data_IF_037617184875
#
_entry.id   IF_037617184875
#
_cell.length_a   1.000
_cell.length_b   1.000
_cell.length_c   1.000
_cell.angle_alpha   90.00
_cell.angle_beta   90.00
_cell.angle_gamma   90.00
#
_symmetry.space_group_name_H-M   'P 1'
#
loop_
_entity.id
_entity.type
_entity.pdbx_description
1 polymer ?
#
# COMPACT_ATOMS: atom_id res chain seq x y z
N UNK A 1 -14.37 6.06 -21.27
CA UNK A 1 -14.39 4.45 -20.68
C UNK A 1 -14.04 5.15 -19.45
N UNK A 2 -14.26 3.93 -18.55
CA UNK A 2 -13.50 4.21 -17.12
C UNK A 2 -11.92 3.88 -17.07
N UNK A 3 -11.13 4.75 -16.95
CA UNK A 3 -9.69 3.82 -16.38
C UNK A 3 -9.32 3.92 -15.01
N UNK A 4 -8.52 2.42 -14.31
CA UNK A 4 -8.56 2.65 -13.45
C UNK A 4 -6.99 2.15 -13.01
N UNK A 5 -5.28 2.82 -12.35
CA UNK A 5 -4.53 2.62 -12.17
C UNK A 5 -3.95 2.78 -10.48
N UNK A 6 -3.21 2.01 -10.23
CA UNK A 6 -2.82 2.10 -8.80
C UNK A 6 -1.27 1.33 -9.13
N UNK A 7 -0.64 2.56 -8.02
CA UNK A 7 0.99 1.75 -7.96
C UNK A 7 0.36 0.41 -7.05
N UNK A 8 1.80 -0.43 -6.60
CA UNK A 8 1.81 -1.29 -5.20
C UNK A 8 1.94 -0.25 -3.82
N UNK A 9 0.88 -0.34 -2.95
CA UNK A 9 1.24 -0.13 -1.64
C UNK A 9 2.63 0.05 -1.27
N UNK A 10 2.97 1.28 -1.00
CA UNK A 10 4.69 1.25 -0.07
C UNK A 10 4.95 0.99 1.50
N UNK A 11 5.70 -0.16 1.45
CA UNK A 11 6.22 -0.30 2.83
C UNK A 11 6.65 0.78 3.79
N UNK A 12 5.89 0.99 4.85
CA UNK A 12 6.09 2.15 5.75
C UNK A 12 7.37 1.75 6.71
N UNK A 13 8.34 1.10 6.06
CA UNK A 13 9.47 0.91 7.20
C UNK A 13 10.58 1.83 6.89
N UNK A 14 11.31 2.75 5.77
CA UNK A 14 11.95 3.65 5.97
C UNK A 14 11.25 4.92 5.40
N UNK A 15 12.17 5.66 4.81
CA UNK A 15 12.04 6.87 3.97
C UNK A 15 11.85 6.58 2.13
N UNK A 16 10.59 7.43 1.50
CA UNK A 16 11.04 7.25 0.39
C UNK A 16 12.03 6.67 -0.42
N UNK A 17 12.34 6.23 -1.68
CA UNK A 17 13.86 6.09 -2.23
C UNK A 17 13.11 6.01 -3.68
N UNK A 18 14.29 6.25 -4.73
CA UNK A 18 13.81 6.26 -5.99
C UNK A 18 13.03 5.39 -6.91
N UNK A 19 13.22 3.63 -5.64
CA UNK A 19 12.14 3.04 -6.64
C UNK A 19 10.48 3.68 -6.40
N UNK A 20 10.23 3.98 -5.31
CA UNK A 20 8.75 4.32 -5.39
C UNK A 20 8.72 5.79 -6.16
N UNK A 21 9.66 6.79 -6.40
CA UNK A 21 9.64 7.39 -7.47
C UNK A 21 8.99 7.02 -8.68
N UNK A 22 10.05 6.37 -9.03
CA UNK A 22 9.92 5.49 -10.14
C UNK A 22 8.72 4.42 -10.55
N UNK A 23 7.71 4.33 -9.85
CA UNK A 23 6.49 3.96 -9.94
C UNK A 23 5.55 4.93 -9.64
N UNK A 24 5.66 5.94 -8.91
CA UNK A 24 4.36 6.88 -9.07
C UNK A 24 4.64 7.64 -10.14
N UNK A 25 5.87 7.98 -10.90
CA UNK A 25 5.73 8.88 -11.87
C UNK A 25 5.49 7.74 -13.35
N UNK A 26 5.65 6.63 -13.21
CA UNK A 26 5.37 5.71 -14.11
C UNK A 26 3.72 5.39 -14.73
N UNK A 27 3.30 5.46 -13.14
CA UNK A 27 1.81 5.57 -13.18
C UNK A 27 1.18 6.65 -13.26
N UNK A 28 1.80 7.83 -13.15
CA UNK A 28 1.07 9.01 -13.48
C UNK A 28 0.89 9.47 -14.85
N UNK A 29 2.09 8.97 -15.35
CA UNK A 29 2.36 9.31 -16.80
C UNK A 29 1.16 8.32 -17.56
N UNK A 30 0.56 7.12 -17.28
CA UNK A 30 -0.08 6.09 -18.28
C UNK A 30 -1.42 7.08 -17.55
N UNK A 31 -1.74 7.35 -16.46
CA UNK A 31 -2.64 8.35 -15.97
C UNK A 31 -2.96 9.45 -16.74
N UNK A 32 -2.48 9.89 -16.62
CA UNK A 32 -2.56 11.39 -18.02
C UNK A 32 -2.33 11.10 -19.56
N UNK A 33 -1.87 10.18 -19.83
CA UNK A 33 -1.95 10.03 -21.02
C UNK A 33 -3.30 9.67 -21.65
N UNK A 34 -3.93 8.55 -20.55
CA UNK A 34 -5.57 7.89 -20.45
C UNK A 34 -6.37 8.85 -20.46
N UNK A 35 -6.09 10.25 -19.63
CA UNK A 35 -6.79 11.64 -19.29
C UNK A 35 -6.79 12.17 -21.02
N UNK A 36 -5.42 12.17 -21.51
CA UNK A 36 -5.83 12.77 -23.01
C UNK A 36 -6.55 12.21 -23.84
N UNK A 37 -6.45 10.91 -23.60
CA UNK A 37 -7.67 10.24 -24.59
C UNK A 37 -8.91 10.27 -24.44
N UNK A 38 -9.41 11.07 -23.48
CA UNK A 38 -10.69 11.33 -23.17
C UNK A 38 -11.08 10.17 -22.02
N UNK A 39 -10.49 9.55 -21.36
CA UNK A 39 -11.10 8.53 -20.52
C UNK A 39 -11.64 9.48 -19.46
N UNK A 40 -12.30 8.57 -18.30
CA UNK A 40 -12.45 8.52 -17.11
C UNK A 40 -11.08 8.10 -15.99
N UNK A 41 -10.47 8.60 -15.59
CA UNK A 41 -9.29 7.91 -14.55
C UNK A 41 -9.31 8.34 -13.14
N UNK A 42 -8.56 7.02 -12.68
CA UNK A 42 -8.81 7.33 -11.24
C UNK A 42 -7.51 6.77 -10.61
N UNK A 43 -6.38 7.42 -10.64
CA UNK A 43 -5.38 6.88 -10.38
C UNK A 43 -5.24 6.61 -8.61
N UNK A 44 -4.77 5.60 -7.94
CA UNK A 44 -4.76 5.67 -6.58
C UNK A 44 -3.56 5.10 -6.19
N UNK A 45 -2.94 5.67 -5.55
CA UNK A 45 -1.70 5.10 -4.40
C UNK A 45 -1.97 5.01 -2.99
N UNK A 46 -0.55 4.46 -1.84
CA UNK A 46 -0.87 4.27 -0.60
C UNK A 46 0.23 3.41 -0.18
N UNK A 47 0.13 3.52 1.23
CA UNK A 47 1.28 2.33 1.99
C UNK A 47 0.42 1.39 2.57
N UNK A 48 1.58 0.77 3.17
CA UNK A 48 1.36 -0.76 3.41
C UNK A 48 2.09 -0.49 4.91
N UNK A 49 1.21 -0.37 5.79
CA UNK A 49 1.60 -0.49 7.04
C UNK A 49 1.63 -1.37 8.42
N UNK A 50 1.27 -2.16 7.68
CA UNK A 50 1.62 -3.60 8.83
C UNK A 50 2.79 -4.23 8.53
N UNK A 51 3.19 -5.98 9.40
CA UNK A 51 3.64 -6.31 9.46
C UNK A 51 4.94 -6.57 10.17
N UNK A 52 5.82 -7.54 9.97
CA UNK A 52 6.84 -7.33 11.22
C UNK A 52 8.00 -6.89 11.39
N UNK A 53 8.40 -6.30 9.89
CA UNK A 53 9.29 -5.36 9.22
C UNK A 53 9.02 -4.32 10.00
N UNK A 54 7.64 -3.88 9.62
CA UNK A 54 7.35 -1.80 10.30
C UNK A 54 7.35 -2.23 11.80
N UNK A 55 6.98 -3.57 12.54
CA UNK A 55 6.62 -3.51 14.34
C UNK A 55 8.27 -3.60 14.36
N UNK A 56 9.26 -3.78 13.58
CA UNK A 56 10.32 -4.08 14.59
C UNK A 56 10.95 -2.68 14.18
N UNK A 57 10.86 -1.83 12.70
CA UNK A 57 11.11 -0.35 12.90
C UNK A 57 10.94 0.57 13.47
N UNK A 58 9.39 0.19 14.48
CA UNK A 58 9.00 1.21 15.33
C UNK A 58 9.36 0.92 16.54
N UNK A 59 9.64 -0.62 16.86
CA UNK A 59 10.37 -0.80 18.33
C UNK A 59 11.85 -0.46 17.91
N UNK A 60 13.02 -0.30 17.57
CA UNK A 60 13.99 0.79 16.59
C UNK A 60 14.35 1.85 17.29
N UNK A 61 12.32 2.61 16.91
CA UNK A 61 12.62 4.20 17.03
C UNK A 61 12.11 4.27 18.47
N UNK A 62 12.10 3.40 19.24
CA UNK A 62 10.86 3.81 20.40
C UNK A 62 9.80 4.32 20.34
N UNK A 63 9.20 3.78 19.03
CA UNK A 63 7.90 4.20 19.66
C UNK A 63 6.81 2.96 19.31
N UNK A 64 5.29 3.42 19.17
CA UNK A 64 4.10 2.16 18.92
C UNK A 64 4.10 2.32 17.31
N UNK A 65 3.91 0.83 16.80
CA UNK A 65 3.82 0.58 15.62
C UNK A 65 2.98 1.79 14.70
N UNK A 66 1.65 1.93 15.32
CA UNK A 66 0.86 3.47 14.42
C UNK A 66 1.47 4.77 14.93
N UNK A 67 2.12 4.90 15.88
CA UNK A 67 2.79 6.44 15.82
C UNK A 67 3.95 6.38 14.80
N UNK A 68 4.51 5.22 14.24
CA UNK A 68 5.74 5.00 13.82
C UNK A 68 5.18 5.26 12.00
N UNK A 69 4.07 4.94 11.65
CA UNK A 69 3.56 5.00 10.39
C UNK A 69 2.87 5.94 10.23
N UNK A 70 2.48 6.52 11.62
CA UNK A 70 1.71 8.02 10.83
C UNK A 70 2.56 8.85 10.87
N UNK A 71 3.70 9.06 11.33
CA UNK A 71 5.49 9.53 11.16
C UNK A 71 5.54 9.88 9.48
N UNK A 72 5.82 8.28 9.43
CA UNK A 72 6.49 8.01 7.91
C UNK A 72 5.45 8.21 6.62
N UNK A 73 3.92 7.86 6.63
CA UNK A 73 3.18 8.12 6.04
C UNK A 73 3.32 9.32 5.13
N UNK A 74 3.63 10.49 6.25
CA UNK A 74 4.01 11.83 5.41
C UNK A 74 4.60 12.18 4.55
N UNK A 75 5.91 11.22 4.50
CA UNK A 75 7.33 11.68 3.70
C UNK A 75 6.61 11.20 2.14
N UNK A 76 5.56 10.03 2.36
CA UNK A 76 5.08 8.97 1.09
C UNK A 76 3.61 10.08 0.52
N UNK A 77 2.76 10.57 1.01
CA UNK A 77 1.93 11.65 0.63
C UNK A 77 2.82 12.69 0.10
N UNK A 78 3.58 13.51 1.05
CA UNK A 78 4.63 14.54 0.19
C UNK A 78 5.27 14.67 -1.19
N UNK A 79 5.91 12.71 -1.63
CA UNK A 79 6.74 12.45 -2.57
C UNK A 79 5.83 12.63 -3.83
N UNK A 80 4.74 12.82 -3.59
CA UNK A 80 3.37 12.58 -5.10
C UNK A 80 3.58 14.17 -5.37
N UNK A 81 3.13 15.23 -4.57
CA UNK A 81 3.32 16.33 -5.23
C UNK A 81 4.85 17.23 -5.51
N UNK A 82 5.93 16.62 -4.72
CA UNK A 82 7.20 16.98 -5.02
C UNK A 82 7.30 16.05 -6.62
N UNK A 83 7.37 15.22 -6.12
CA UNK A 83 7.28 14.44 -7.98
C UNK A 83 6.72 14.98 -9.18
N UNK A 84 5.87 15.97 -8.77
CA UNK A 84 4.60 16.55 -9.74
C UNK A 84 3.27 15.88 -10.58
N UNK A 85 3.77 14.52 -9.54
CA UNK A 85 2.54 13.36 -9.30
C UNK A 85 1.24 13.87 -9.31
N UNK A 86 -0.33 13.62 -9.95
CA UNK A 86 -1.42 13.80 -9.79
C UNK A 86 -2.31 12.49 -9.54
N UNK A 87 -2.39 12.42 -8.03
CA UNK A 87 -3.29 11.01 -7.43
C UNK A 87 -4.75 11.80 -6.96
N UNK A 88 -5.86 10.93 -7.51
CA UNK A 88 -7.27 11.53 -7.16
C UNK A 88 -7.22 10.23 -5.69
N UNK A 89 -7.08 9.68 -5.20
CA UNK A 89 -6.60 9.04 -3.75
C UNK A 89 -5.45 8.72 -3.35
N UNK A 90 -5.49 8.46 -2.22
CA UNK A 90 -4.13 7.97 -1.15
C UNK A 90 -4.84 7.08 -0.30
N UNK A 91 -4.41 5.70 0.05
CA UNK A 91 -4.87 5.21 1.00
C UNK A 91 -3.93 4.50 1.76
N UNK A 92 -4.62 4.35 3.09
CA UNK A 92 -3.67 3.68 4.52
C UNK A 92 -4.39 2.35 4.88
N UNK A 93 -3.15 1.68 4.26
CA UNK A 93 -3.94 -0.06 5.06
C UNK A 93 -4.77 0.50 6.86
N UNK A 94 -4.03 1.28 7.68
CA UNK A 94 -4.62 1.63 8.67
C UNK A 94 -5.68 2.51 8.90
N UNK A 95 -6.13 3.07 7.60
CA UNK A 95 -7.60 3.91 7.59
C UNK A 95 -8.83 3.06 7.93
N UNK A 96 -9.46 3.30 8.71
CA UNK A 96 -10.75 2.79 8.88
C UNK A 96 -11.35 2.33 7.71
N UNK A 97 -12.25 3.36 6.92
CA UNK A 97 -12.28 2.87 5.14
C UNK A 97 -12.08 1.60 4.72
N UNK A 98 -10.21 1.24 4.53
CA UNK A 98 -9.55 0.22 4.00
C UNK A 98 -9.54 -1.13 5.40
N UNK A 99 -9.64 -0.86 6.38
CA UNK A 99 -10.06 -2.17 7.02
C UNK A 99 -11.69 -2.56 6.95
N UNK A 100 -12.51 -1.89 7.39
CA UNK A 100 -14.03 -2.44 7.02
C UNK A 100 -14.09 -2.86 5.78
N UNK A 101 -13.07 -2.31 4.56
CA UNK A 101 -13.59 -3.42 2.96
C UNK A 101 -12.85 -4.54 2.96
N UNK A 102 -11.59 -4.31 3.34
CA UNK A 102 -11.08 -5.73 3.98
C UNK A 102 -11.36 -6.95 4.77
N UNK A 103 -12.21 -6.47 5.65
CA UNK A 103 -13.45 -7.43 6.57
C UNK A 103 -14.45 -7.94 6.06
N UNK A 104 -14.71 -6.94 4.89
CA UNK A 104 -16.08 -7.46 4.38
C UNK A 104 -15.80 -8.05 3.14
N UNK A 105 -14.46 -7.89 2.48
CA UNK A 105 -14.09 -9.23 1.65
C UNK A 105 -13.83 -10.28 2.41
N UNK A 106 -13.81 -10.38 3.38
CA UNK A 106 -13.13 -11.17 3.90
C UNK A 106 -14.78 -11.98 4.36
N UNK A 107 -15.32 -11.65 4.99
CA UNK A 107 -16.85 -11.96 5.47
C UNK A 107 -17.50 -12.60 3.56
N UNK A 108 -17.47 -12.38 2.90
CA UNK A 108 -18.13 -12.68 1.75
C UNK A 108 -17.05 -14.16 1.00
N UNK A 109 -15.22 -13.60 1.11
CA UNK A 109 -15.18 -15.29 0.75
C UNK A 109 -15.48 -16.46 1.74
N UNK A 110 -15.30 -15.86 2.91
CA UNK A 110 -15.74 -17.01 4.25
C UNK A 110 -17.17 -17.87 4.06
N UNK A 111 -17.98 -17.05 3.82
CA UNK A 111 -19.44 -16.96 3.20
C UNK A 111 -19.61 -18.35 1.98
N UNK A 112 -18.43 -18.05 0.74
CA UNK A 112 -18.28 -18.60 -0.04
C UNK A 112 -17.44 -19.92 -0.08
N UNK A 113 -17.17 -20.43 0.72
CA UNK A 113 -16.15 -21.41 1.51
C UNK A 113 -14.77 -21.31 0.89
N UNK A 114 -14.45 -20.28 0.11
CA UNK A 114 -13.50 -19.83 -0.31
C UNK A 114 -11.72 -19.74 0.60
N UNK A 115 -12.12 -19.39 2.22
CA UNK A 115 -11.13 -19.57 3.10
C UNK A 115 -11.59 -20.55 4.15
N UNK A 116 -10.38 -21.62 4.47
CA UNK A 116 -10.43 -22.52 5.33
C UNK A 116 -9.16 -22.50 5.97
N UNK A 117 -9.58 -23.24 6.97
CA UNK A 117 -8.45 -22.99 8.54
C UNK A 117 -7.74 -24.27 8.00
N UNK A 118 -6.30 -23.78 7.96
CA UNK A 118 -4.80 -24.88 7.90
C UNK A 118 -4.09 -24.46 8.59
N UNK A 119 -3.26 -25.68 8.55
CA UNK A 119 -2.06 -25.47 9.18
C UNK A 119 -0.50 -25.31 7.88
N UNK A 120 0.50 -24.82 7.67
CA UNK A 120 1.02 -24.43 6.98
C UNK A 120 2.80 -24.59 7.75
N UNK A 121 3.77 -25.71 7.02
CA UNK A 121 4.88 -25.77 8.47
C UNK A 121 5.56 -25.98 7.02
N UNK A 122 7.15 -24.97 8.21
CA UNK A 122 8.51 -25.50 6.55
C UNK A 122 9.26 -23.96 7.09
N UNK A 123 10.01 -23.85 6.83
CA UNK A 123 10.88 -22.66 7.13
C UNK A 123 10.92 -21.30 6.66
N UNK A 124 10.91 -20.11 7.47
CA UNK A 124 10.39 -18.89 7.37
C UNK A 124 11.70 -18.09 7.37
N UNK A 125 11.88 -17.36 6.42
CA UNK A 125 12.53 -16.42 6.19
C UNK A 125 11.72 -14.97 6.54
N UNK A 126 12.26 -14.22 7.94
CA UNK A 126 11.60 -13.29 8.13
C UNK A 126 12.39 -12.42 7.49
N UNK A 127 13.13 -12.20 6.85
CA UNK A 127 13.93 -10.93 5.64
C UNK A 127 13.16 -11.20 4.72
N UNK A 128 12.47 -12.11 3.86
CA UNK A 128 11.72 -12.29 2.56
C UNK A 128 10.56 -12.23 2.87
N UNK A 129 10.16 -12.46 4.16
CA UNK A 129 8.85 -12.65 4.51
C UNK A 129 8.32 -13.84 3.60
N UNK A 130 8.86 -14.94 3.38
CA UNK A 130 8.14 -15.72 2.68
C UNK A 130 9.22 -17.28 3.52
N UNK A 131 7.81 -18.31 3.30
CA UNK A 131 8.38 -19.77 3.18
C UNK A 131 9.16 -20.59 2.20
N UNK A 132 10.00 -21.41 2.72
CA UNK A 132 11.03 -21.99 1.44
C UNK A 132 10.35 -23.32 1.83
#
# INVERSE_FOLDING_TARGET
MNFYITTPIYYTNDIPHIGHAYTSIACDIIARYNKLLGNNVFFLTGTDEHGQKVEKAAINSNLKPKEFVDKLSVNFVNLIPFLGCEIDDFIRTTEERHIKASQELWKQLEKNNQIYLSNYEGWYSVRDEAFY
#
